data_IF_027728101865
#
_entry.id   IF_027728101865
#
_cell.length_a   1.000
_cell.length_b   1.000
_cell.length_c   1.000
_cell.angle_alpha   90.00
_cell.angle_beta   90.00
_cell.angle_gamma   90.00
#
_symmetry.space_group_name_H-M   'P 1'
#
loop_
_entity.id
_entity.type
_entity.pdbx_description
1 polymer ?
#
# COMPACT_ATOMS: atom_id res chain seq x y z
N UNK A 1 -7.10 28.99 31.13
CA UNK A 1 -6.36 27.83 31.81
C UNK A 1 -7.08 26.53 32.17
N UNK A 2 -8.45 26.52 31.63
CA UNK A 2 -9.51 25.23 32.46
C UNK A 2 -9.37 24.08 31.10
N UNK A 3 -9.01 24.30 29.87
CA UNK A 3 -10.07 23.30 28.93
C UNK A 3 -8.44 22.82 29.08
N UNK A 4 -7.31 23.24 29.02
CA UNK A 4 -5.95 21.95 28.88
C UNK A 4 -6.03 21.37 29.98
N UNK A 5 -6.51 21.96 31.64
CA UNK A 5 -6.39 20.50 32.73
C UNK A 5 -7.42 19.86 31.87
N UNK A 6 -8.79 20.05 31.93
CA UNK A 6 -9.62 19.00 31.78
C UNK A 6 -9.22 18.32 30.74
N UNK A 7 -8.46 18.45 29.18
CA UNK A 7 -8.07 17.90 28.07
C UNK A 7 -7.34 16.81 28.89
N UNK A 8 -6.05 17.25 29.72
CA UNK A 8 -5.37 16.02 30.22
C UNK A 8 -5.70 15.26 31.24
N UNK A 9 -7.31 15.44 31.95
CA UNK A 9 -7.32 14.72 32.86
C UNK A 9 -8.64 14.22 32.65
N UNK A 10 -9.52 14.46 32.11
CA UNK A 10 -10.69 14.19 32.03
C UNK A 10 -11.30 14.53 29.95
N UNK A 11 -10.53 14.10 29.15
CA UNK A 11 -10.64 14.52 27.63
C UNK A 11 -11.96 14.26 26.87
N UNK A 12 -12.26 12.80 27.49
CA UNK A 12 -14.04 12.82 27.11
C UNK A 12 -15.35 13.73 26.97
N UNK A 13 -15.16 14.58 27.76
CA UNK A 13 -16.20 15.90 27.88
C UNK A 13 -15.87 17.13 26.62
N UNK A 14 -14.44 17.22 26.38
CA UNK A 14 -14.11 18.16 25.45
C UNK A 14 -14.58 17.88 24.09
N UNK A 15 -14.88 19.09 23.37
CA UNK A 15 -15.59 19.40 22.09
C UNK A 15 -14.70 18.37 21.07
N UNK A 16 -13.80 18.69 21.10
CA UNK A 16 -12.47 18.12 20.22
C UNK A 16 -12.27 17.01 20.03
N UNK A 17 -12.35 16.15 21.05
CA UNK A 17 -12.37 14.48 21.15
C UNK A 17 -14.10 13.88 20.47
N UNK A 18 -15.04 14.84 20.84
CA UNK A 18 -16.06 14.44 20.15
C UNK A 18 -16.69 14.80 18.59
N UNK A 19 -15.84 15.69 18.01
CA UNK A 19 -15.85 16.14 16.78
C UNK A 19 -14.80 15.38 16.32
N UNK A 20 -13.69 15.11 16.43
CA UNK A 20 -12.85 14.48 16.36
C UNK A 20 -12.96 12.67 16.09
N UNK A 21 -14.27 12.36 17.27
CA UNK A 21 -14.60 10.52 17.12
C UNK A 21 -15.76 10.81 15.91
N UNK A 22 -16.07 12.23 15.51
CA UNK A 22 -17.19 11.45 13.99
C UNK A 22 -16.63 11.97 13.39
N UNK A 23 -15.41 12.51 13.22
CA UNK A 23 -14.39 12.59 12.06
C UNK A 23 -13.89 11.68 11.59
N UNK A 24 -13.04 10.67 12.59
CA UNK A 24 -12.78 9.44 12.51
C UNK A 24 -13.19 8.25 12.44
N UNK A 25 -14.40 8.24 12.74
CA UNK A 25 -15.60 7.18 12.79
C UNK A 25 -16.30 6.95 11.12
N UNK A 26 -16.25 8.10 10.58
CA UNK A 26 -16.81 8.60 9.24
C UNK A 26 -15.86 8.48 8.31
N UNK A 27 -14.88 8.83 8.69
CA UNK A 27 -13.41 8.65 7.35
C UNK A 27 -13.10 7.69 7.51
N UNK A 28 -12.96 6.45 9.06
CA UNK A 28 -12.89 5.31 8.70
C UNK A 28 -13.76 4.37 8.46
N UNK A 29 -15.06 4.37 7.78
CA UNK A 29 -16.15 3.87 7.51
C UNK A 29 -15.74 4.05 5.78
N UNK A 30 -15.27 5.50 5.45
CA UNK A 30 -15.60 6.00 4.39
C UNK A 30 -14.27 4.95 3.53
N UNK A 31 -12.85 4.91 3.76
CA UNK A 31 -11.84 4.70 3.84
C UNK A 31 -11.27 3.22 4.42
N UNK A 32 -11.85 2.73 4.53
CA UNK A 32 -11.44 1.16 5.58
C UNK A 32 -11.53 0.55 4.36
N UNK A 33 -11.81 0.36 3.08
CA UNK A 33 -11.51 -0.36 1.92
C UNK A 33 -10.72 0.03 1.34
N UNK A 34 -10.46 1.30 1.08
CA UNK A 34 -9.37 1.78 0.10
C UNK A 34 -8.18 1.57 0.77
N UNK A 35 -7.96 1.89 2.15
CA UNK A 35 -6.81 1.52 3.00
C UNK A 35 -6.14 0.32 3.01
N UNK A 36 -7.44 -0.84 3.32
CA UNK A 36 -6.69 -1.88 3.15
C UNK A 36 -5.93 -2.60 1.81
N UNK A 37 -6.84 -1.69 0.93
CA UNK A 37 -6.05 -2.41 -0.75
C UNK A 37 -5.00 -1.93 -1.33
N UNK A 38 -4.78 -0.75 -0.76
CA UNK A 38 -3.45 0.36 -0.45
C UNK A 38 -2.66 -0.62 0.26
N UNK A 39 -2.79 -1.26 1.60
CA UNK A 39 -1.67 -1.89 2.26
C UNK A 39 -1.32 -3.55 1.94
N UNK A 40 -2.62 -3.96 1.13
CA UNK A 40 -2.41 -5.46 0.59
C UNK A 40 -1.48 -5.17 -0.51
N UNK A 41 -1.89 -4.14 -1.40
CA UNK A 41 -0.96 -4.26 -2.96
C UNK A 41 0.59 -3.47 -2.60
N UNK A 42 0.43 -2.38 -1.60
CA UNK A 42 1.99 -2.40 -0.67
C UNK A 42 2.23 -3.13 -0.40
N UNK A 43 1.91 -4.29 0.30
CA UNK A 43 2.66 -5.25 1.00
C UNK A 43 3.48 -6.06 0.10
N UNK A 44 2.44 -6.37 -0.90
CA UNK A 44 2.86 -6.97 -2.17
C UNK A 44 4.10 -6.27 -3.10
N UNK A 45 4.11 -5.30 -3.35
CA UNK A 45 5.31 -4.52 -4.04
C UNK A 45 6.48 -4.32 -3.03
N UNK A 46 6.73 -4.87 -1.86
CA UNK A 46 7.60 -4.89 -1.29
C UNK A 46 8.89 -5.24 -2.15
N UNK A 47 8.61 -6.66 -2.72
CA UNK A 47 9.25 -7.64 -3.31
C UNK A 47 9.47 -7.36 -4.95
N UNK A 48 8.88 -5.94 -5.06
CA UNK A 48 9.17 -5.79 -6.56
C UNK A 48 9.91 -6.33 -7.72
N UNK A 49 11.19 -5.91 -7.03
CA UNK A 49 12.74 -6.31 -7.55
C UNK A 49 12.94 -7.31 -8.02
N UNK A 50 12.35 -8.52 -6.96
CA UNK A 50 12.59 -9.61 -6.95
C UNK A 50 11.37 -10.13 -7.83
N UNK A 51 10.51 -9.78 -7.97
CA UNK A 51 9.10 -10.21 -8.54
C UNK A 51 9.50 -9.93 -10.28
N UNK A 52 9.87 -8.98 -10.49
CA UNK A 52 10.24 -8.24 -12.02
C UNK A 52 10.81 -9.00 -12.51
N UNK A 53 12.56 -9.71 -11.97
CA UNK A 53 13.56 -10.59 -12.14
C UNK A 53 12.35 -12.17 -12.49
N UNK A 54 11.80 -12.01 -11.07
CA UNK A 54 10.98 -13.80 -11.51
C UNK A 54 9.79 -14.21 -12.47
N UNK A 55 9.14 -12.78 -12.60
CA UNK A 55 7.90 -12.83 -13.55
C UNK A 55 7.98 -12.51 -15.25
N UNK A 56 9.77 -11.74 -15.16
CA UNK A 56 9.94 -11.27 -16.79
C UNK A 56 10.60 -12.85 -17.38
N UNK A 57 10.37 -12.37 -18.83
CA UNK A 57 11.09 -13.35 -20.02
C UNK A 57 12.59 -14.15 -19.61
N UNK A 58 12.61 -15.14 -20.12
CA UNK A 58 13.73 -16.26 -19.48
C UNK A 58 14.85 -14.86 -19.66
N UNK A 59 16.01 -14.80 -18.70
CA UNK A 59 17.45 -14.29 -19.12
C UNK A 59 18.33 -15.18 -19.08
N UNK A 60 19.28 -15.37 -20.58
CA UNK A 60 20.09 -15.66 -21.14
C UNK A 60 21.47 -15.42 -20.03
N UNK A 61 22.36 -15.99 -19.25
CA UNK A 61 23.28 -15.82 -19.33
C UNK A 61 24.63 -15.12 -20.08
N UNK A 62 24.95 -13.88 -18.89
CA UNK A 62 25.42 -13.03 -19.74
C UNK A 62 27.50 -13.25 -19.92
N UNK A 63 27.65 -14.00 -20.90
CA UNK A 63 28.47 -14.35 -21.73
C UNK A 63 29.35 -13.12 -22.53
N UNK A 64 30.18 -12.49 -21.89
CA UNK A 64 31.42 -11.13 -22.31
C UNK A 64 31.94 -11.88 -23.73
N UNK A 65 32.08 -12.82 -23.80
CA UNK A 65 33.09 -13.85 -25.06
C UNK A 65 32.18 -14.20 -26.22
N UNK A 66 31.23 -14.47 -25.88
CA UNK A 66 30.48 -14.62 -27.45
C UNK A 66 29.68 -12.98 -28.18
N UNK A 67 30.18 -13.28 -29.35
CA UNK A 67 29.95 -12.17 -30.02
C UNK A 67 27.84 -12.22 -30.24
N UNK A 68 27.45 -10.73 -30.38
CA UNK A 68 25.93 -10.84 -30.28
C UNK A 68 25.66 -10.94 -31.93
N UNK A 69 24.72 -11.38 -32.03
CA UNK A 69 24.52 -11.84 -33.59
C UNK A 69 24.23 -10.82 -33.97
N UNK A 70 24.76 -10.22 -35.58
CA UNK A 70 24.03 -9.26 -36.33
C UNK A 70 22.52 -9.77 -36.59
N UNK A 71 21.62 -8.37 -36.53
CA UNK A 71 20.36 -8.13 -36.67
C UNK A 71 19.96 -8.99 -37.82
N UNK A 72 20.44 -9.49 -38.81
CA UNK A 72 20.26 -9.90 -40.16
C UNK A 72 19.96 -11.45 -39.93
N UNK A 73 21.07 -12.12 -39.09
CA UNK A 73 20.94 -13.37 -38.14
C UNK A 73 19.87 -13.66 -37.66
N UNK A 74 19.39 -12.94 -36.45
CA UNK A 74 18.20 -12.74 -35.45
C UNK A 74 17.37 -12.85 -36.57
N UNK A 75 17.03 -11.79 -37.28
CA UNK A 75 15.38 -12.34 -38.51
C UNK A 75 15.94 -13.51 -38.94
N UNK A 76 16.36 -13.75 -39.76
CA UNK A 76 16.59 -15.52 -39.99
C UNK A 76 15.99 -16.24 -38.98
N UNK A 77 16.15 -16.10 -37.75
CA UNK A 77 16.44 -17.25 -36.99
C UNK A 77 14.09 -16.73 -36.41
N UNK A 78 14.46 -15.63 -36.58
CA UNK A 78 12.65 -15.87 -36.25
C UNK A 78 11.63 -15.73 -37.14
N UNK A 79 12.33 -15.15 -38.58
CA UNK A 79 11.78 -15.97 -39.77
C UNK A 79 11.21 -17.46 -39.82
N UNK A 80 12.37 -18.38 -39.50
CA UNK A 80 12.35 -19.65 -39.54
C UNK A 80 11.04 -20.36 -38.21
N UNK A 81 11.39 -19.67 -37.11
CA UNK A 81 9.98 -20.16 -36.04
C UNK A 81 9.08 -19.44 -36.61
N UNK A 82 8.47 -18.43 -37.68
CA UNK A 82 7.33 -17.64 -38.12
C UNK A 82 7.61 -17.39 -39.11
N UNK A 83 7.20 -18.63 -39.43
CA UNK A 83 7.44 -18.45 -41.06
C UNK A 83 6.51 -18.15 -42.13
N UNK A 84 5.27 -17.66 -41.36
CA UNK A 84 3.91 -17.14 -42.11
C UNK A 84 4.08 -15.14 -41.54
N UNK A 85 4.77 -15.23 -40.45
CA UNK A 85 5.04 -13.29 -39.72
C UNK A 85 6.39 -12.78 -40.90
N UNK A 86 5.83 -11.43 -41.23
CA UNK A 86 6.79 -10.56 -41.96
C UNK A 86 7.35 -9.54 -40.80
N UNK A 87 8.76 -9.68 -40.51
CA UNK A 87 9.56 -8.94 -39.35
C UNK A 87 9.21 -7.32 -39.95
N UNK A 88 8.92 -6.71 -38.67
CA UNK A 88 8.51 -5.51 -39.13
C UNK A 88 9.79 -4.30 -38.33
N UNK A 89 10.23 -4.95 -37.00
CA UNK A 89 11.42 -4.33 -36.60
C UNK A 89 12.47 -5.26 -35.66
N UNK A 90 13.71 -5.51 -36.01
CA UNK A 90 14.63 -6.09 -35.34
C UNK A 90 15.47 -5.23 -33.86
N UNK A 91 15.06 -4.95 -33.05
CA UNK A 91 15.15 -4.13 -31.58
C UNK A 91 16.91 -3.98 -31.50
N UNK A 92 17.37 -3.27 -30.34
CA UNK A 92 18.62 -2.96 -29.85
C UNK A 92 18.31 -3.98 -28.98
N UNK A 93 19.94 -4.68 -28.69
CA UNK A 93 20.35 -5.75 -27.66
C UNK A 93 19.89 -4.63 -26.79
N UNK A 94 19.51 -5.16 -25.74
CA UNK A 94 19.25 -4.33 -24.52
C UNK A 94 20.62 -3.79 -23.74
N UNK A 95 20.62 -2.97 -22.79
CA UNK A 95 21.89 -2.76 -22.45
C UNK A 95 21.73 -3.50 -20.96
N UNK A 96 21.00 -4.10 -20.41
CA UNK A 96 21.03 -4.89 -18.91
C UNK A 96 20.85 -6.12 -18.80
N UNK A 97 20.55 -6.73 -20.16
CA UNK A 97 20.50 -8.47 -20.40
C UNK A 97 20.65 -8.89 -22.29
N UNK A 98 21.47 -9.55 -23.00
CA UNK A 98 21.83 -9.79 -23.90
C UNK A 98 20.42 -10.32 -24.82
N UNK A 99 19.76 -9.55 -24.92
CA UNK A 99 17.82 -10.05 -25.35
C UNK A 99 17.92 -9.02 -25.90
N UNK A 100 17.00 -9.65 -27.86
CA UNK A 100 16.54 -8.39 -28.48
C UNK A 100 15.15 -8.89 -29.04
N UNK A 101 14.41 -7.89 -29.14
CA UNK A 101 12.85 -7.56 -29.05
C UNK A 101 12.60 -7.41 -30.96
N UNK A 102 11.92 -8.73 -31.36
CA UNK A 102 11.77 -8.59 -32.86
C UNK A 102 10.50 -8.50 -32.47
N UNK A 103 9.62 -7.62 -33.96
CA UNK A 103 8.53 -7.56 -33.84
C UNK A 103 7.95 -7.78 -34.72
N UNK A 104 6.78 -8.79 -35.24
CA UNK A 104 6.50 -9.62 -36.50
C UNK A 104 4.88 -9.45 -36.33
N UNK A 105 4.37 -9.22 -37.67
CA UNK A 105 3.20 -9.06 -38.41
C UNK A 105 2.81 -10.79 -38.97
N UNK A 106 1.87 -11.11 -38.50
CA UNK A 106 1.07 -11.71 -39.48
C UNK A 106 -0.35 -11.14 -39.67
N UNK A 107 -0.74 -10.96 -40.79
CA UNK A 107 -2.03 -10.26 -41.75
C UNK A 107 -2.58 -8.89 -40.25
N UNK A 108 -3.50 -8.49 -39.68
CA UNK A 108 -3.89 -7.58 -38.40
C UNK A 108 -3.16 -8.18 -37.27
N UNK A 109 -2.59 -8.76 -36.81
CA UNK A 109 -1.80 -9.19 -35.94
C UNK A 109 -0.39 -8.95 -35.61
N UNK A 110 -0.13 -8.31 -34.98
CA UNK A 110 1.31 -7.68 -34.60
C UNK A 110 2.24 -8.72 -33.13
N UNK A 111 2.53 -9.36 -33.03
CA UNK A 111 3.42 -10.16 -32.16
C UNK A 111 4.31 -9.43 -31.75
N UNK A 112 5.36 -9.13 -30.36
CA UNK A 112 6.35 -9.00 -29.87
C UNK A 112 7.34 -10.42 -29.26
N UNK A 113 7.96 -10.63 -29.67
CA UNK A 113 9.31 -11.65 -29.18
C UNK A 113 10.24 -11.68 -28.73
N UNK A 114 11.29 -11.90 -27.48
CA UNK A 114 12.14 -11.55 -26.97
C UNK A 114 13.25 -13.17 -27.31
N UNK A 115 14.23 -12.74 -28.51
CA UNK A 115 14.86 -13.63 -28.16
C UNK A 115 16.68 -13.71 -28.11
N UNK A 116 16.76 -14.46 -27.45
CA UNK A 116 18.18 -14.30 -27.19
C UNK A 116 19.28 -13.91 -28.08
N UNK A 117 20.50 -13.36 -27.97
CA UNK A 117 20.88 -12.23 -28.65
C UNK A 117 22.50 -12.93 -29.30
N UNK A 118 22.73 -13.91 -28.52
CA UNK A 118 23.62 -14.54 -28.74
C UNK A 118 23.44 -16.11 -29.76
N UNK A 119 22.17 -16.64 -29.32
CA UNK A 119 22.02 -17.90 -29.93
C UNK A 119 20.65 -17.77 -31.19
N UNK A 120 19.62 -16.79 -30.87
CA UNK A 120 18.89 -16.46 -31.62
C UNK A 120 17.89 -17.45 -31.55
N UNK A 121 17.95 -18.31 -30.09
CA UNK A 121 16.41 -18.97 -29.29
C UNK A 121 15.14 -17.86 -29.26
N UNK A 122 14.25 -17.94 -29.11
CA UNK A 122 13.31 -17.81 -29.19
C UNK A 122 12.52 -17.69 -27.58
N UNK A 123 12.92 -16.58 -26.73
CA UNK A 123 12.25 -16.62 -24.82
C UNK A 123 11.30 -16.75 -24.76
N UNK A 124 9.99 -15.92 -25.55
CA UNK A 124 8.69 -15.85 -25.08
C UNK A 124 8.77 -14.29 -24.97
N UNK A 125 7.20 -14.24 -24.71
CA UNK A 125 6.65 -13.21 -24.43
C UNK A 125 7.59 -11.63 -23.50
N UNK A 126 7.70 -10.33 -24.65
CA UNK A 126 8.35 -9.85 -23.79
C UNK A 126 7.73 -9.05 -22.42
N UNK A 127 6.64 -9.67 -22.25
CA UNK A 127 5.79 -9.09 -20.89
C UNK A 127 4.94 -10.52 -20.85
N UNK A 128 5.57 -11.46 -19.88
CA UNK A 128 5.00 -12.50 -19.37
C UNK A 128 3.29 -12.38 -19.09
N UNK A 129 2.67 -12.92 -18.57
CA UNK A 129 1.35 -12.50 -17.80
C UNK A 129 1.40 -11.73 -16.39
N UNK A 130 2.21 -12.90 -15.66
CA UNK A 130 3.22 -12.45 -14.47
C UNK A 130 3.44 -11.26 -14.46
N UNK A 131 4.48 -10.45 -15.39
CA UNK A 131 4.75 -9.19 -15.28
C UNK A 131 3.49 -8.41 -15.53
N UNK A 132 2.69 -8.86 -16.32
CA UNK A 132 1.38 -7.87 -16.76
C UNK A 132 0.78 -8.10 -15.12
N UNK A 133 0.33 -9.20 -14.62
CA UNK A 133 -0.05 -9.06 -13.29
C UNK A 133 0.52 -8.21 -12.02
N UNK A 134 1.84 -8.22 -12.19
CA UNK A 134 2.64 -7.07 -11.19
C UNK A 134 1.96 -6.06 -11.90
N UNK A 135 2.69 -5.62 -12.92
CA UNK A 135 2.34 -4.20 -13.13
C UNK A 135 0.95 -3.89 -13.29
N UNK A 136 -0.38 -4.46 -13.15
CA UNK A 136 -1.78 -4.03 -12.92
C UNK A 136 -1.63 -3.47 -11.15
N UNK A 137 -0.57 -4.71 -10.44
CA UNK A 137 -0.71 -4.36 -8.78
C UNK A 137 -0.36 -3.78 -8.49
N UNK A 138 0.88 -3.04 -9.78
CA UNK A 138 1.72 -1.84 -9.08
C UNK A 138 0.20 -0.13 -9.82
N UNK A 139 -0.32 -0.42 -10.67
CA UNK A 139 -1.05 0.41 -11.16
C UNK A 139 -2.37 0.67 -10.03
N UNK A 140 -2.46 -0.51 -9.54
CA UNK A 140 -3.84 -0.38 -8.46
C UNK A 140 -3.11 0.20 -7.41
N UNK A 141 -1.81 -0.18 -6.96
CA UNK A 141 -1.20 0.93 -5.53
C UNK A 141 -0.86 2.35 -6.09
N UNK A 142 -0.65 2.86 -7.53
CA UNK A 142 0.06 3.96 -7.42
C UNK A 142 -1.19 5.00 -8.25
N UNK A 143 -2.02 4.36 -8.53
CA UNK A 143 -2.93 4.67 -9.60
C UNK A 143 -4.70 4.48 -9.66
N UNK A 144 -4.82 3.53 -8.50
CA UNK A 144 -6.20 3.05 -8.46
C UNK A 144 -6.62 2.17 -9.85
N UNK A 145 -5.80 2.04 -10.41
CA UNK A 145 -5.80 0.93 -12.20
C UNK A 145 -7.13 2.40 -12.92
N UNK A 146 -6.91 3.69 -12.29
CA UNK A 146 -7.37 4.33 -13.45
C UNK A 146 -6.57 4.64 -14.87
N UNK A 147 -6.95 5.00 -15.58
CA UNK A 147 -5.85 5.22 -16.69
C UNK A 147 -5.28 6.87 -16.44
N UNK A 148 -4.29 7.02 -17.37
CA UNK A 148 -3.39 8.53 -16.99
C UNK A 148 -4.59 10.05 -16.58
N UNK A 149 -5.17 9.94 -17.90
CA UNK A 149 -6.28 10.76 -18.06
C UNK A 149 -7.15 11.39 -16.91
N UNK A 150 -7.55 10.21 -15.86
CA UNK A 150 -8.22 9.93 -14.64
C UNK A 150 -7.85 10.46 -13.48
N UNK A 151 -6.38 11.12 -13.74
CA UNK A 151 -5.90 11.48 -12.43
C UNK A 151 -6.18 10.47 -11.09
N UNK A 152 -5.68 9.29 -11.68
CA UNK A 152 -5.75 7.91 -10.76
C UNK A 152 -4.57 8.38 -9.30
N UNK A 153 -3.70 8.89 -9.64
CA UNK A 153 -2.80 9.26 -8.59
C UNK A 153 -2.82 10.69 -7.73
N UNK A 154 -3.98 11.53 -8.21
CA UNK A 154 -4.15 12.36 -8.00
C UNK A 154 -5.08 11.76 -6.67
N UNK A 155 -5.84 11.34 -6.85
CA UNK A 155 -6.92 10.63 -6.36
C UNK A 155 -6.90 9.81 -4.95
N UNK A 156 -5.23 9.23 -5.44
CA UNK A 156 -4.83 8.30 -4.01
C UNK A 156 -4.03 9.28 -3.10
N UNK A 157 -3.03 10.49 -4.00
CA UNK A 157 -3.20 11.64 -2.78
C UNK A 157 -4.67 12.46 -2.01
N UNK A 158 -5.42 12.33 -2.48
CA UNK A 158 -6.35 12.82 -1.62
C UNK A 158 -6.66 11.80 -0.87
N UNK A 159 -6.74 10.44 -0.74
CA UNK A 159 -7.54 9.37 -0.19
C UNK A 159 -5.91 9.79 1.15
N UNK A 160 -4.93 9.31 0.34
CA UNK A 160 -3.90 9.90 1.73
C UNK A 160 -4.01 11.06 2.59
N UNK A 161 -4.17 12.10 2.56
CA UNK A 161 -4.58 13.17 3.16
C UNK A 161 -5.61 12.96 4.00
N UNK A 162 -6.24 12.39 3.76
CA UNK A 162 -7.73 11.49 4.41
C UNK A 162 -7.68 10.83 5.10
N UNK A 163 -6.50 9.94 4.96
CA UNK A 163 -5.77 9.20 5.92
C UNK A 163 -5.43 9.59 7.09
N UNK A 164 -4.35 10.81 6.59
CA UNK A 164 -3.56 11.96 7.91
C UNK A 164 -4.29 11.95 8.40
N UNK A 165 -5.60 12.86 8.25
CA UNK A 165 -6.81 13.23 9.14
C UNK A 165 -7.16 12.22 10.33
N UNK A 166 -7.33 10.93 9.24
CA UNK A 166 -7.87 9.73 10.40
C UNK A 166 -6.94 9.52 11.03
N UNK A 167 -5.60 9.44 10.95
CA UNK A 167 -4.45 9.06 12.23
C UNK A 167 -4.32 9.96 12.95
N UNK A 168 -4.36 11.61 12.73
CA UNK A 168 -4.05 12.56 13.64
C UNK A 168 -5.91 12.74 14.29
N UNK A 169 -7.06 12.59 14.25
CA UNK A 169 -8.32 12.45 14.72
C UNK A 169 -8.04 11.23 15.55
N UNK A 170 -7.29 10.03 15.61
CA UNK A 170 -7.58 8.75 16.40
C UNK A 170 -6.45 9.12 17.18
N UNK A 171 -5.28 9.61 16.95
CA UNK A 171 -3.97 10.26 18.19
C UNK A 171 -4.96 10.94 19.23
N UNK A 172 -5.85 11.82 18.70
CA UNK A 172 -6.68 12.65 19.43
C UNK A 172 -7.53 11.96 20.40
N UNK A 173 -8.15 10.70 19.67
CA UNK A 173 -9.70 10.08 20.71
C UNK A 173 -8.28 8.93 21.45
N UNK A 174 -7.42 8.77 21.03
CA UNK A 174 -6.60 7.60 21.77
C UNK A 174 -5.93 8.02 23.80
N UNK A 175 -5.82 9.61 23.07
CA UNK A 175 -5.71 10.01 24.45
C UNK A 175 -6.79 9.33 25.90
N UNK A 176 -6.45 8.85 27.10
CA UNK A 176 -7.16 8.40 27.60
C UNK A 176 -7.23 9.41 28.98
N UNK A 177 -6.37 10.26 29.33
CA UNK A 177 -6.03 10.88 30.69
C UNK A 177 -4.95 10.26 31.05
N UNK A 178 -4.14 11.48 31.91
CA UNK A 178 -2.58 11.25 32.71
C UNK A 178 -2.82 10.45 33.21
N UNK A 179 -3.73 9.78 34.11
CA UNK A 179 -3.90 8.41 35.35
C UNK A 179 -4.32 7.30 34.69
N UNK A 180 -4.42 7.51 33.15
CA UNK A 180 -5.14 5.76 32.45
C UNK A 180 -4.16 5.23 31.40
N UNK A 181 -3.53 6.48 30.36
CA UNK A 181 -2.78 6.20 29.34
C UNK A 181 -1.63 5.14 29.29
N UNK A 182 -1.54 4.27 29.99
CA UNK A 182 -0.84 3.17 30.04
C UNK A 182 -1.78 2.00 29.53
N UNK A 183 -3.05 2.34 29.99
CA UNK A 183 -4.49 1.42 30.01
C UNK A 183 -4.24 1.37 28.27
N UNK A 184 -4.15 2.32 27.55
CA UNK A 184 -4.23 2.34 25.88
C UNK A 184 -3.44 1.98 25.17
N UNK A 185 -2.13 1.36 25.55
CA UNK A 185 -1.57 0.58 25.00
C UNK A 185 -1.38 -0.78 25.43
N UNK A 186 -2.01 -1.15 26.42
CA UNK A 186 -2.16 -2.61 26.43
C UNK A 186 -3.20 -3.50 26.35
N UNK A 187 -3.63 -4.33 25.91
CA UNK A 187 -4.24 -5.69 25.33
C UNK A 187 -4.93 -6.35 26.86
N UNK A 188 -6.21 -6.54 27.24
CA UNK A 188 -6.45 -7.20 28.21
C UNK A 188 -7.29 -8.35 27.39
N UNK A 189 -6.28 -9.77 27.17
CA UNK A 189 -6.65 -10.83 26.55
C UNK A 189 -7.82 -12.05 27.35
N UNK A 190 -8.08 -11.46 28.40
CA UNK A 190 -8.67 -12.40 29.34
C UNK A 190 -10.36 -11.62 29.07
N UNK A 191 -10.18 -10.52 28.45
CA UNK A 191 -11.21 -9.99 28.38
C UNK A 191 -12.52 -10.07 27.31
N UNK A 192 -13.70 -9.90 27.76
CA UNK A 192 -15.11 -10.46 26.77
C UNK A 192 -14.94 -9.88 25.05
N UNK A 193 -14.79 -10.67 24.25
CA UNK A 193 -14.70 -10.19 22.68
C UNK A 193 -15.35 -8.65 22.32
N UNK A 194 -16.47 -8.15 22.85
CA UNK A 194 -15.67 -6.48 22.64
C UNK A 194 -15.08 -5.61 22.73
N UNK A 195 -14.32 -6.19 24.39
CA UNK A 195 -13.69 -5.24 25.07
C UNK A 195 -12.54 -5.62 24.07
N UNK A 196 -11.90 -6.85 23.84
CA UNK A 196 -10.94 -7.15 23.70
C UNK A 196 -10.62 -6.72 22.32
N UNK A 197 -11.52 -6.41 21.72
CA UNK A 197 -11.71 -5.95 20.15
C UNK A 197 -11.44 -4.19 19.86
N UNK A 198 -12.03 -3.61 21.04
CA UNK A 198 -11.52 -1.70 21.47
C UNK A 198 -10.12 -2.07 21.73
N UNK A 199 -9.74 -2.90 22.47
CA UNK A 199 -8.38 -2.64 23.64
C UNK A 199 -6.87 -3.50 22.59
N UNK A 200 -7.44 -3.73 21.32
CA UNK A 200 -7.11 -4.08 20.39
C UNK A 200 -6.77 -3.01 19.01
N UNK A 201 -7.77 -2.56 18.47
CA UNK A 201 -8.10 -1.80 18.08
C UNK A 201 -7.28 0.25 18.74
N UNK A 202 -7.49 -0.19 19.64
CA UNK A 202 -6.65 0.77 20.64
C UNK A 202 -4.93 0.77 21.22
N UNK A 203 -4.73 0.00 20.57
CA UNK A 203 -3.19 -0.53 21.12
C UNK A 203 -2.49 -0.56 20.19
N UNK A 204 -2.62 -1.61 18.68
CA UNK A 204 -2.39 -1.66 17.60
C UNK A 204 -2.28 -0.27 17.14
N UNK A 205 -3.37 0.62 17.19
CA UNK A 205 -3.29 1.88 16.41
C UNK A 205 -2.65 3.14 16.91
N UNK A 206 -1.93 2.81 18.60
CA UNK A 206 -1.05 3.52 19.43
C UNK A 206 0.39 3.03 18.83
N UNK A 207 0.67 1.51 18.63
CA UNK A 207 1.90 1.27 18.60
C UNK A 207 2.58 1.43 17.13
N UNK A 208 1.34 1.39 15.97
CA UNK A 208 2.11 1.75 14.68
C UNK A 208 1.18 3.31 14.44
N UNK A 209 1.26 3.62 15.06
CA UNK A 209 0.31 5.42 14.60
C UNK A 209 1.84 6.24 14.27
N UNK A 210 3.21 5.93 14.41
CA UNK A 210 3.60 6.99 13.42
C UNK A 210 4.21 5.92 12.07
N UNK A 211 3.93 4.60 11.98
CA UNK A 211 4.26 3.74 10.35
C UNK A 211 3.59 4.18 9.40
N UNK A 212 1.79 4.27 9.98
CA UNK A 212 0.65 4.50 9.42
C UNK A 212 0.68 6.27 9.02
N UNK A 213 0.91 6.80 10.13
CA UNK A 213 1.06 8.31 9.72
C UNK A 213 2.28 8.58 8.28
N UNK A 214 3.29 7.67 8.81
CA UNK A 214 4.56 7.75 7.73
C UNK A 214 3.95 7.49 6.34
N UNK A 215 3.38 6.30 6.09
CA UNK A 215 2.81 5.80 4.46
C UNK A 215 1.84 6.88 3.99
N UNK A 216 0.61 7.54 5.13
CA UNK A 216 -0.39 8.30 4.54
C UNK A 216 0.72 9.89 4.54
N UNK A 217 1.81 9.78 5.12
CA UNK A 217 2.52 11.76 4.36
C UNK A 217 3.21 11.18 3.43
N UNK A 218 3.70 10.45 3.57
CA UNK A 218 4.68 10.24 1.82
C UNK A 218 3.50 9.87 0.94
N UNK A 219 2.59 8.96 0.69
CA UNK A 219 1.61 9.11 0.05
C UNK A 219 1.24 10.31 -0.61
N UNK A 220 1.29 11.55 -0.19
CA UNK A 220 0.68 12.72 0.24
C UNK A 220 1.91 13.27 -0.66
N UNK A 221 3.40 13.24 -0.27
CA UNK A 221 4.84 13.19 -1.04
C UNK A 221 4.36 12.86 -2.19
N UNK A 222 4.46 11.79 -2.97
CA UNK A 222 4.42 10.83 -3.66
C UNK A 222 3.29 11.23 -4.68
N UNK A 223 2.10 11.93 -4.25
CA UNK A 223 1.24 12.14 -5.52
C UNK A 223 0.61 13.67 -5.90
N UNK A 224 1.30 14.69 -4.83
CA UNK A 224 1.96 15.62 -5.22
C UNK A 224 3.12 16.12 -4.44
N UNK A 225 4.13 15.88 -5.03
CA UNK A 225 5.81 16.45 -4.54
C UNK A 225 5.64 18.01 -5.38
N UNK A 226 5.82 18.72 -5.95
CA UNK A 226 5.59 20.58 -6.24
C UNK A 226 5.19 20.68 -5.07
N UNK A 227 3.55 20.60 -4.59
CA UNK A 227 2.84 21.11 -3.48
C UNK A 227 3.27 20.83 -1.84
N UNK A 228 3.76 19.57 -2.06
CA UNK A 228 4.65 19.09 -0.97
C UNK A 228 5.66 19.77 -1.11
N UNK A 229 6.86 19.89 -1.99
CA UNK A 229 8.12 20.74 -1.30
C UNK A 229 7.98 22.63 -1.33
N UNK A 230 6.90 23.32 -2.08
CA UNK A 230 6.83 24.14 -1.92
C UNK A 230 6.24 24.82 -0.54
N UNK A 231 5.53 24.08 0.14
CA UNK A 231 5.01 23.54 1.83
C UNK A 231 6.49 23.54 2.49
N UNK A 232 7.27 22.50 2.45
CA UNK A 232 8.68 22.19 2.86
C UNK A 232 9.65 23.52 2.91
N UNK A 233 10.07 24.60 1.86
CA UNK A 233 10.37 25.56 1.48
C UNK A 233 10.16 26.87 2.29
N UNK A 234 8.28 26.81 2.54
CA UNK A 234 8.11 27.64 3.00
C UNK A 234 8.82 27.80 4.78
N UNK A 235 8.74 26.62 5.12
CA UNK A 235 9.24 26.21 6.38
C UNK A 235 10.17 26.34 6.32
N UNK A 236 11.13 25.81 5.90
CA UNK A 236 12.38 25.33 5.74
C UNK A 236 13.71 26.09 5.43
N UNK A 237 12.84 26.91 4.37
CA UNK A 237 13.47 27.75 3.50
C UNK A 237 13.75 26.89 1.81
N UNK A 238 14.32 27.77 1.12
CA UNK A 238 14.37 26.92 -0.27
C UNK A 238 15.54 25.82 -0.53
N UNK A 239 15.38 24.75 -0.93
CA UNK A 239 16.40 24.39 -1.39
C UNK A 239 17.88 23.99 -2.05
N UNK A 240 18.91 24.00 -2.09
CA UNK A 240 20.08 24.56 -2.21
C UNK A 240 20.35 23.81 -3.76
N UNK A 241 20.11 24.09 -5.02
CA UNK A 241 20.78 23.21 -6.53
C UNK A 241 22.26 23.07 -6.16
N UNK A 242 22.80 22.89 -5.30
CA UNK A 242 24.58 23.01 -5.05
C UNK A 242 24.45 21.88 -3.95
N UNK A 243 23.61 21.77 -2.89
CA UNK A 243 24.03 21.24 -2.07
C UNK A 243 22.62 20.25 -1.81
N UNK A 244 22.61 18.86 -2.90
CA UNK A 244 20.90 18.55 -2.62
C UNK A 244 21.19 17.73 -0.95
N UNK A 245 20.49 17.73 -0.01
CA UNK A 245 20.11 17.37 1.10
C UNK A 245 20.41 18.04 2.42
N UNK A 246 20.81 18.85 1.84
CA UNK A 246 21.38 19.95 2.89
C UNK A 246 20.79 20.50 4.18
N UNK A 247 19.51 20.52 3.60
CA UNK A 247 18.64 20.27 4.94
C UNK A 247 17.87 19.13 5.52
N UNK A 248 18.07 19.30 7.07
CA UNK A 248 17.50 18.20 8.01
C UNK A 248 16.53 17.20 7.32
N UNK A 249 15.28 18.04 7.24
CA UNK A 249 13.91 18.04 6.01
C UNK A 249 14.34 17.22 5.03
N UNK A 250 14.70 17.31 4.20
CA UNK A 250 15.29 16.69 2.93
C UNK A 250 16.13 15.21 3.21
N UNK A 251 16.86 15.15 3.96
CA UNK A 251 16.99 13.62 4.55
C UNK A 251 16.15 12.74 5.20
N UNK A 252 15.30 13.76 6.39
CA UNK A 252 14.07 13.10 6.78
C UNK A 252 12.70 12.22 5.18
N UNK A 253 12.73 13.08 4.54
CA UNK A 253 11.98 13.37 3.35
C UNK A 253 12.45 12.02 2.70
N UNK A 254 13.47 11.77 2.37
CA UNK A 254 14.28 10.82 1.89
C UNK A 254 14.01 9.52 2.47
N UNK A 255 14.50 9.17 4.00
CA UNK A 255 14.41 7.97 4.72
C UNK A 255 13.01 7.60 4.89
N UNK A 256 11.89 8.84 4.88
CA UNK A 256 10.51 8.41 5.02
C UNK A 256 9.77 8.21 3.32
N UNK A 257 10.58 8.20 2.07
CA UNK A 257 10.57 7.53 0.98
C UNK A 257 10.56 6.43 1.14
N UNK A 258 12.25 6.04 1.69
CA UNK A 258 12.91 4.56 1.73
C UNK A 258 12.05 3.71 2.01
N UNK A 259 11.45 3.95 3.63
CA UNK A 259 10.89 3.65 4.23
C UNK A 259 9.25 3.07 3.91
N UNK A 260 8.69 4.04 3.08
CA UNK A 260 7.73 3.69 2.33
C UNK A 260 7.55 2.89 1.15
N UNK A 261 8.90 2.12 0.42
CA UNK A 261 8.88 1.59 -0.43
C UNK A 261 9.58 -0.27 -0.04
N UNK A 262 9.86 0.10 1.05
CA UNK A 262 10.29 -0.83 2.12
C UNK A 262 11.68 -1.61 1.59
N UNK A 263 12.19 -0.55 0.90
CA UNK A 263 13.39 -1.38 0.03
C UNK A 263 14.58 -1.72 1.08
N UNK A 264 14.90 -2.65 1.83
CA UNK A 264 15.65 -3.47 2.10
C UNK A 264 16.36 -3.99 1.75
N UNK A 265 17.93 -4.15 2.17
CA UNK A 265 18.94 -5.13 1.54
C UNK A 265 18.72 -6.98 1.51
N UNK A 266 17.89 -7.24 3.16
CA UNK A 266 17.43 -8.43 3.73
C UNK A 266 15.96 -8.48 3.29
N UNK A 267 16.01 -10.24 2.73
CA UNK A 267 15.05 -10.42 2.58
C UNK A 267 13.80 -10.44 3.95
N UNK A 268 14.73 -10.87 5.50
CA UNK A 268 13.95 -11.10 6.64
C UNK A 268 13.44 -9.85 6.85
N UNK A 269 13.92 -8.85 6.30
CA UNK A 269 12.82 -7.49 6.95
C UNK A 269 12.15 -7.20 5.83
N UNK A 270 12.03 -7.50 4.66
CA UNK A 270 10.99 -7.25 3.64
C UNK A 270 9.76 -8.06 4.38
N UNK A 271 10.07 -9.33 4.89
CA UNK A 271 9.33 -10.22 5.27
C UNK A 271 8.63 -9.34 6.77
N UNK A 272 9.88 -9.16 7.38
CA UNK A 272 8.84 -8.20 8.11
C UNK A 272 7.89 -6.61 7.89
N UNK A 273 8.81 -6.20 7.07
CA UNK A 273 7.84 -4.81 6.33
C UNK A 273 6.71 -5.43 5.81
N UNK A 274 6.61 -6.42 5.38
CA UNK A 274 4.88 -6.87 4.70
C UNK A 274 4.21 -7.24 5.78
N UNK A 275 4.83 -8.00 6.85
CA UNK A 275 3.68 -8.53 8.36
C UNK A 275 2.82 -6.83 8.68
N UNK A 276 4.01 -5.47 9.60
CA UNK A 276 3.80 -4.60 9.41
C UNK A 276 3.09 -3.71 8.82
N UNK A 277 3.13 -4.01 6.95
CA UNK A 277 2.28 -2.98 5.92
C UNK A 277 1.04 -3.56 5.82
N UNK A 278 0.96 -4.84 6.42
CA UNK A 278 -0.79 -5.33 6.52
C UNK A 278 -1.64 -5.05 7.88
N UNK A 279 -0.53 -4.04 8.74
CA UNK A 279 -1.53 -3.89 10.22
C UNK A 279 -3.06 -3.06 9.83
N UNK A 280 -3.11 -1.96 8.71
CA UNK A 280 -4.02 -1.47 8.22
C UNK A 280 -5.09 -2.28 8.22
N UNK A 281 -4.99 -3.66 7.29
CA UNK A 281 -6.44 -4.28 7.60
C UNK A 281 -6.38 -4.89 9.07
N UNK A 282 -6.00 -5.17 9.65
CA UNK A 282 -6.35 -5.37 10.95
C UNK A 282 -6.85 -4.18 11.78
N UNK A 283 -6.66 -2.83 11.44
CA UNK A 283 -7.25 -1.86 11.81
C UNK A 283 -8.83 -1.37 11.27
N UNK A 284 -8.47 -1.93 10.01
CA UNK A 284 -10.29 -1.87 9.82
C UNK A 284 -10.96 -2.99 10.39
N UNK A 285 -10.51 -4.20 10.27
CA UNK A 285 -11.45 -5.51 10.57
C UNK A 285 -12.08 -5.24 12.27
N UNK A 286 -10.88 -4.98 12.95
CA UNK A 286 -11.55 -4.21 14.26
C UNK A 286 -12.33 -3.16 14.03
N UNK A 287 -11.61 -2.30 13.69
CA UNK A 287 -13.00 -0.77 13.36
C UNK A 287 -14.26 -1.16 12.94
N UNK A 288 -14.45 -2.14 11.70
CA UNK A 288 -15.75 -2.65 11.34
C UNK A 288 -16.49 -3.32 12.60
N UNK A 289 -15.68 -4.23 13.20
CA UNK A 289 -16.81 -5.13 14.18
C UNK A 289 -16.81 -4.18 15.11
N UNK A 290 -16.11 -3.19 15.97
CA UNK A 290 -16.55 -2.02 16.80
C UNK A 290 -18.07 -1.83 16.13
N UNK A 291 -17.68 -0.79 14.94
CA UNK A 291 -19.51 -0.08 14.29
C UNK A 291 -20.35 -1.13 14.46
N UNK A 292 -19.79 -2.49 13.93
CA UNK A 292 -21.28 -3.53 13.66
C UNK A 292 -21.82 -3.63 14.98
N UNK A 293 -20.78 -3.90 16.30
CA UNK A 293 -21.35 -4.09 17.39
C UNK A 293 -22.32 -2.73 17.77
N UNK A 294 -21.58 -1.38 18.16
CA UNK A 294 -22.03 -0.60 18.58
C UNK A 294 -23.44 0.45 17.45
N UNK A 295 -23.58 -0.42 16.15
CA UNK A 295 -24.61 0.47 15.55
C UNK A 295 -25.43 -0.62 14.97
N UNK A 296 -25.14 -1.94 14.52
CA UNK A 296 -26.14 -2.71 13.67
C UNK A 296 -26.84 -3.62 14.97
N UNK A 297 -25.65 -3.78 15.50
CA UNK A 297 -26.62 -5.16 16.74
C UNK A 297 -27.30 -4.49 17.79
N UNK A 298 -27.02 -3.47 17.60
CA UNK A 298 -27.98 -2.34 19.15
C UNK A 298 -29.44 -1.89 18.22
N UNK A 299 -28.85 -1.23 17.36
CA UNK A 299 -30.68 -0.93 16.55
C UNK A 299 -31.31 -2.51 16.15
N UNK A 300 -30.84 -3.16 16.05
CA UNK A 300 -31.41 -5.03 15.77
C UNK A 300 -31.86 -4.90 17.45
N UNK A 301 -31.10 -4.90 18.13
CA UNK A 301 -32.09 -5.42 19.46
C UNK A 301 -33.50 -4.12 19.91
N UNK A 302 -32.73 -3.05 19.55
CA UNK A 302 -33.77 -2.22 19.50
C UNK A 302 -34.91 -2.23 18.75
N UNK A 303 -35.06 -2.89 17.60
CA UNK A 303 -36.27 -3.24 16.97
C UNK A 303 -37.07 -4.78 17.41
N UNK A 304 -36.38 -5.34 17.83
CA UNK A 304 -36.84 -6.57 18.05
C UNK A 304 -36.91 -6.52 19.38
N UNK A 305 -36.67 -5.80 20.60
CA UNK A 305 -37.83 -5.06 21.22
C UNK A 305 -39.01 -4.82 21.13
N UNK A 306 -38.83 -3.72 20.41
CA UNK A 306 -40.13 -3.14 19.85
C UNK A 306 -41.12 -3.86 19.36
N UNK A 307 -41.14 -5.32 18.44
CA UNK A 307 -41.32 -6.17 17.68
C UNK A 307 -41.99 -7.46 18.56
N UNK A 308 -41.36 -7.15 19.20
CA UNK A 308 -41.71 -8.81 20.16
C UNK A 308 -41.19 -9.99 19.56
N UNK A 309 -40.58 -10.02 18.51
CA UNK A 309 -39.78 -11.20 17.72
C UNK A 309 -38.03 -11.39 18.92
N UNK A 310 -38.09 -12.50 18.77
CA UNK A 310 -36.78 -12.68 19.53
C UNK A 310 -35.32 -12.32 18.43
N UNK A 311 -34.95 -11.63 18.66
CA UNK A 311 -33.22 -11.75 18.57
C UNK A 311 -32.95 -13.03 18.27
N UNK A 312 -32.51 -13.87 17.57
CA UNK A 312 -31.41 -14.45 16.71
C UNK A 312 -30.25 -14.42 18.04
N UNK A 313 -30.38 -15.40 18.96
CA UNK A 313 -29.04 -15.43 19.77
C UNK A 313 -27.78 -16.41 19.48
N UNK A 314 -27.58 -15.98 18.56
CA UNK A 314 -25.98 -16.62 18.42
C UNK A 314 -25.77 -17.20 19.79
N UNK A 315 -25.84 -18.39 19.76
CA UNK A 315 -25.71 -19.45 21.34
C UNK A 315 -24.09 -19.18 21.38
N UNK A 316 -23.82 -18.95 22.61
CA UNK A 316 -22.80 -19.01 23.19
C UNK A 316 -22.51 -19.90 23.59
N UNK A 317 -22.49 -21.65 23.02
CA UNK A 317 -21.98 -22.55 23.49
C UNK A 317 -20.97 -22.64 24.13
N UNK A 318 -20.48 -22.15 25.17
CA UNK A 318 -19.53 -22.67 26.26
C UNK A 318 -20.43 -23.20 27.50
N UNK A 319 -21.04 -24.62 27.25
CA UNK A 319 -21.64 -25.49 28.18
C UNK A 319 -20.32 -25.58 28.83
N UNK A 320 -20.63 -25.58 30.21
CA UNK A 320 -19.08 -26.59 31.37
C UNK A 320 -18.88 -28.05 30.47
N UNK A 321 -17.78 -28.41 30.97
CA UNK A 321 -17.66 -29.84 30.87
C UNK A 321 -16.72 -29.83 32.07
N UNK A 322 -17.47 -30.68 33.33
CA UNK A 322 -17.40 -31.22 34.46
C UNK A 322 -15.65 -31.65 34.74
#
# INVERSE_FOLDING_TARGET
MKIWQTWMQRPRTVFLRKASFQIHLWLGLALALYVAVLSLTGSAIVFRRELDVAFGPDRPEIDKTQQVLPPERLSEFAQRGYPNHTIEDVGGVQRRWPVVQITMRQDDEVIERVFNAYTGEDLGDPFPWKSEALLWLVTLHDDLLMPLEQRGRFWNGVGSILTTILCLTGAIIWWPGVRNWRRGMTVKWDAHWPRLNFDLHSAVGFWFFLMILLWAVTGIYLSFPTPFMNAVNIFFGPDSPDMPLSRPIDVAIEWMVRLHFGRWRSHTLKVVWVIIGLIPMVMLVTGAVMWWNRVVLRSRRASAAATGQPVLRFQQESQGVE
#
